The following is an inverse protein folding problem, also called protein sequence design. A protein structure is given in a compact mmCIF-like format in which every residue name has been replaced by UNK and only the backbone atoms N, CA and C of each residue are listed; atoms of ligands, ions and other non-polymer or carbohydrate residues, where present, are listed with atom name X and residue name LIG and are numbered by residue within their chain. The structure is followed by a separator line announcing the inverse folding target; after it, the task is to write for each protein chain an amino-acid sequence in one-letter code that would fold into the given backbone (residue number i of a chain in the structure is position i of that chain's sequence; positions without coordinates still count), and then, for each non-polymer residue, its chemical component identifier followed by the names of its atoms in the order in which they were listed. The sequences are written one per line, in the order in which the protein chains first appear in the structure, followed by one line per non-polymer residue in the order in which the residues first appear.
data_IF_379791848270
#
_entry.id   IF_379791848270
#
_cell.length_a   1.000
_cell.length_b   1.000
_cell.length_c   1.000
_cell.angle_alpha   90.00
_cell.angle_beta   90.00
_cell.angle_gamma   90.00
#
_symmetry.space_group_name_H-M   'P 1'
#
loop_
_entity.id
_entity.type
_entity.pdbx_description
1 polymer ?
#
# COMPACT_ATOMS: atom_id res chain seq x y z
N UNK A 1 5.97 -21.16 1.99
CA UNK A 1 4.74 -21.83 1.83
C UNK A 1 3.63 -21.01 1.79
N UNK A 2 3.03 -20.82 0.67
CA UNK A 2 2.24 -20.00 0.07
C UNK A 2 0.58 -20.23 1.23
N UNK A 3 0.24 -19.25 2.10
CA UNK A 3 -1.26 -19.73 3.10
C UNK A 3 -2.83 -19.69 1.79
N UNK A 4 -3.77 -20.55 2.77
CA UNK A 4 -5.14 -20.48 1.92
C UNK A 4 -5.15 -18.59 1.66
N UNK A 5 -5.28 -17.50 2.71
CA UNK A 5 -5.63 -16.63 2.19
C UNK A 5 -4.81 -15.77 1.15
N UNK A 6 -3.45 -16.63 1.26
CA UNK A 6 -2.41 -15.86 -0.29
C UNK A 6 -2.86 -16.62 -1.39
N UNK A 7 -3.19 -17.77 -1.27
CA UNK A 7 -3.87 -18.30 -2.61
C UNK A 7 -4.79 -17.62 -3.30
N UNK A 8 -6.20 -17.45 -2.01
CA UNK A 8 -7.12 -16.84 -2.66
C UNK A 8 -7.22 -15.26 -3.05
N UNK A 9 -6.56 -14.52 -2.34
CA UNK A 9 -6.16 -13.25 -3.08
C UNK A 9 -5.48 -13.07 -4.23
N UNK A 10 -4.69 -14.17 -4.36
CA UNK A 10 -3.36 -14.28 -5.96
C UNK A 10 -4.99 -14.36 -7.09
N UNK A 11 -5.46 -15.88 -6.58
CA UNK A 11 -7.00 -15.55 -7.54
C UNK A 11 -7.45 -14.91 -7.86
N UNK A 12 -7.96 -14.10 -7.09
CA UNK A 12 -9.00 -12.94 -6.85
C UNK A 12 -8.97 -11.74 -7.29
N UNK A 13 -7.30 -11.69 -7.33
CA UNK A 13 -6.69 -10.55 -8.03
C UNK A 13 -5.65 -10.58 -9.72
N UNK A 14 -6.05 -12.09 -10.06
CA UNK A 14 -6.40 -12.78 -11.40
C UNK A 14 -5.37 -12.34 -11.86
N UNK A 15 -4.95 -11.26 -13.06
CA UNK A 15 -4.14 -11.03 -13.60
C UNK A 15 -3.20 -9.87 -13.64
N UNK A 16 -3.73 -9.31 -12.30
CA UNK A 16 -3.35 -8.25 -11.36
C UNK A 16 -2.39 -8.21 -10.55
N UNK A 17 -1.92 -9.74 -10.10
CA UNK A 17 -1.77 -10.14 -8.88
C UNK A 17 -0.06 -9.81 -8.21
N UNK A 18 0.85 -9.39 -9.84
CA UNK A 18 2.38 -9.55 -9.30
C UNK A 18 2.16 -8.37 -9.29
N UNK A 19 1.42 -7.51 -9.58
CA UNK A 19 1.76 -5.70 -9.49
C UNK A 19 0.84 -5.51 -8.10
N UNK A 20 -0.18 -6.03 -7.81
CA UNK A 20 -1.01 -6.45 -6.62
C UNK A 20 0.39 -6.80 -5.60
N UNK A 21 0.70 -7.82 -5.37
CA UNK A 21 1.55 -8.04 -4.59
C UNK A 21 2.46 -7.46 -4.34
N UNK A 22 3.63 -6.69 -5.06
CA UNK A 22 4.37 -5.47 -4.87
C UNK A 22 4.15 -4.45 -4.44
N UNK A 23 2.99 -4.59 -4.82
CA UNK A 23 2.53 -3.04 -4.19
C UNK A 23 1.73 -3.00 -2.43
N UNK A 24 1.04 -3.95 -2.52
CA UNK A 24 1.51 -4.58 -0.88
C UNK A 24 2.62 -4.19 -0.29
N UNK A 25 3.69 -5.10 -0.71
CA UNK A 25 5.16 -5.28 0.21
C UNK A 25 5.47 -3.44 0.15
N UNK A 26 5.31 -2.47 -1.08
CA UNK A 26 5.60 -1.23 -1.01
C UNK A 26 5.10 -0.36 0.30
N UNK A 27 3.50 -0.39 0.01
CA UNK A 27 2.50 -0.03 0.56
C UNK A 27 2.71 -0.75 2.45
N UNK A 28 3.61 -1.75 2.82
CA UNK A 28 3.32 -2.20 3.88
C UNK A 28 4.41 -1.05 4.92
N UNK A 29 5.29 -0.42 4.33
CA UNK A 29 5.91 0.59 4.89
C UNK A 29 5.19 1.18 6.30
N UNK A 30 5.88 1.64 7.12
CA UNK A 30 5.36 2.25 8.86
C UNK A 30 4.75 3.83 8.09
N UNK A 31 5.68 4.43 7.27
CA UNK A 31 4.96 5.57 6.33
C UNK A 31 3.65 5.83 5.85
N UNK A 32 3.42 4.48 5.05
CA UNK A 32 2.19 4.16 4.68
C UNK A 32 1.01 3.58 5.44
N UNK A 33 1.31 3.24 6.97
CA UNK A 33 0.48 2.58 7.46
C UNK A 33 -0.83 3.36 8.58
N UNK A 34 -2.19 3.27 8.17
CA UNK A 34 -3.05 3.95 8.89
C UNK A 34 -2.78 4.92 9.84
N UNK A 35 -3.00 6.02 10.07
CA UNK A 35 -3.01 6.26 11.31
C UNK A 35 -3.77 7.70 11.31
N UNK A 36 -4.16 7.83 12.66
CA UNK A 36 -5.16 9.08 12.75
C UNK A 36 -4.56 10.69 12.55
N UNK A 37 -5.34 11.24 11.63
CA UNK A 37 -5.20 12.95 11.18
C UNK A 37 -5.88 13.68 11.71
N UNK A 38 -5.78 14.42 12.18
CA UNK A 38 -6.39 15.45 13.41
C UNK A 38 -7.20 16.57 12.65
N UNK A 39 -6.86 16.68 11.32
CA UNK A 39 -7.58 17.91 10.59
C UNK A 39 -6.84 17.24 9.15
N UNK A 40 -7.04 18.43 8.33
CA UNK A 40 -7.28 18.13 6.72
C UNK A 40 -6.22 18.90 6.03
N UNK A 41 -5.66 19.88 6.83
CA UNK A 41 -4.01 20.23 6.52
C UNK A 41 -2.57 19.48 6.47
N UNK A 42 -2.81 18.70 8.07
CA UNK A 42 -1.85 17.66 8.20
C UNK A 42 -2.07 16.06 7.29
N UNK A 43 -3.29 15.87 7.16
CA UNK A 43 -3.73 14.98 6.16
C UNK A 43 -2.94 15.23 4.77
N UNK A 44 -3.03 16.10 4.26
CA UNK A 44 -2.89 16.37 2.47
C UNK A 44 -1.38 16.82 2.60
N UNK A 45 -0.53 17.03 3.82
CA UNK A 45 1.25 17.60 3.92
C UNK A 45 1.60 15.86 4.11
N UNK A 46 0.70 14.75 4.74
CA UNK A 46 1.75 13.77 4.90
C UNK A 46 1.40 12.66 3.20
N UNK A 47 -0.17 13.34 2.73
CA UNK A 47 -0.44 12.78 1.72
C UNK A 47 0.70 13.10 0.18
N UNK A 48 1.18 14.25 0.51
CA UNK A 48 2.02 14.81 -0.20
C UNK A 48 3.57 14.49 -0.69
N UNK A 49 3.89 14.43 0.62
CA UNK A 49 5.21 13.02 1.41
C UNK A 49 5.38 12.22 0.94
N UNK A 50 4.01 10.67 1.15
CA UNK A 50 3.70 9.94 0.41
C UNK A 50 4.18 9.84 -0.85
N UNK A 51 3.29 10.68 -1.41
CA UNK A 51 3.43 10.49 -3.05
C UNK A 51 4.33 10.62 -3.34
N UNK A 52 5.48 11.74 -2.93
CA UNK A 52 6.87 11.74 -3.51
C UNK A 52 7.68 10.60 -3.41
N UNK A 53 7.36 10.29 -2.14
CA UNK A 53 8.20 8.47 -1.66
C UNK A 53 7.67 7.47 -3.37
N UNK A 54 6.62 7.44 -3.31
CA UNK A 54 5.86 6.60 -4.14
C UNK A 54 6.67 7.03 -6.17
N UNK A 55 6.76 8.08 -5.93
CA UNK A 55 7.47 8.96 -7.43
C UNK A 55 8.64 8.97 -7.49
N UNK A 56 9.42 8.63 -6.41
CA UNK A 56 11.13 8.17 -6.07
C UNK A 56 11.38 6.59 -6.84
N UNK A 57 10.45 5.98 -7.20
CA UNK A 57 10.71 4.68 -7.19
C UNK A 57 10.35 4.58 -8.71
#
# INVERSE_FOLDING_TARGET
MTTTAEHLRNTLDGRWRDVKNRMREELSSEVFRAHYTPNTVIARTKVAEQMKIMAAH
#
